data_IF_379701113304
#
_entry.id   IF_379701113304
#
_cell.length_a   1.000
_cell.length_b   1.000
_cell.length_c   1.000
_cell.angle_alpha   90.00
_cell.angle_beta   90.00
_cell.angle_gamma   90.00
#
_symmetry.space_group_name_H-M   'P 1'
#
loop_
_entity.id
_entity.type
_entity.pdbx_description
1 polymer ?
#
# COMPACT_ATOMS: atom_id res chain seq x y z
N UNK A 1 6.95 19.80 5.79
CA UNK A 1 5.56 18.92 6.45
C UNK A 1 5.27 19.08 7.77
N UNK A 2 4.06 19.65 8.01
CA UNK A 2 3.86 19.84 9.51
C UNK A 2 3.56 18.42 9.93
N UNK A 3 4.48 18.13 11.15
CA UNK A 3 4.16 16.73 11.69
C UNK A 3 2.66 16.38 12.08
N UNK A 4 2.17 17.62 12.83
CA UNK A 4 1.00 17.51 13.94
C UNK A 4 -0.01 17.79 13.23
N UNK A 5 -0.46 17.52 11.48
CA UNK A 5 -1.46 17.44 10.85
C UNK A 5 -1.72 16.06 10.42
N UNK A 6 -0.07 14.74 10.03
CA UNK A 6 -0.35 13.56 9.99
C UNK A 6 -0.54 13.10 11.14
N UNK A 7 -0.52 13.42 12.29
CA UNK A 7 -1.48 12.55 13.79
C UNK A 7 -2.39 12.49 14.00
N UNK A 8 -3.41 13.95 13.55
CA UNK A 8 -4.74 14.04 13.57
C UNK A 8 -5.36 13.71 12.12
N UNK A 9 -5.11 12.67 11.45
CA UNK A 9 -5.64 11.77 10.25
C UNK A 9 -6.63 10.77 10.76
N UNK A 10 -7.79 10.41 10.67
CA UNK A 10 -8.60 9.23 11.16
C UNK A 10 -8.11 7.77 10.99
N UNK A 11 -8.61 7.08 11.84
CA UNK A 11 -7.86 5.60 11.83
C UNK A 11 -8.39 4.93 10.37
N UNK A 12 -9.41 5.41 9.88
CA UNK A 12 -9.77 4.47 8.48
C UNK A 12 -10.18 5.67 7.57
N UNK A 13 -9.41 5.51 6.03
CA UNK A 13 -9.45 6.17 5.35
C UNK A 13 -10.31 6.27 4.84
N UNK A 14 -11.56 7.78 3.97
CA UNK A 14 -12.59 7.39 3.30
C UNK A 14 -12.29 6.83 2.08
N UNK A 15 -12.88 5.79 1.45
CA UNK A 15 -12.37 6.08 -0.27
C UNK A 15 -12.44 7.16 -1.11
N UNK A 16 -13.22 8.22 -0.69
CA UNK A 16 -13.22 8.97 -1.62
C UNK A 16 -12.01 9.77 -1.93
N UNK A 17 -11.15 10.09 -0.36
CA UNK A 17 -10.42 11.03 0.17
C UNK A 17 -9.40 10.12 -1.17
N UNK A 18 -8.89 9.12 -1.00
CA UNK A 18 -7.95 8.29 -2.12
C UNK A 18 -7.79 8.13 -2.87
N UNK A 19 -9.14 8.17 -3.67
CA UNK A 19 -9.45 8.48 -5.26
C UNK A 19 -9.16 9.77 -5.55
N UNK A 20 -9.77 10.49 -5.06
CA UNK A 20 -9.68 11.82 -5.81
C UNK A 20 -8.74 13.08 -5.08
N UNK A 21 -8.49 12.54 -4.25
CA UNK A 21 -7.38 13.60 -3.06
C UNK A 21 -8.39 14.95 -2.83
N UNK A 22 -7.44 16.16 -2.64
CA UNK A 22 -8.14 17.48 -2.08
C UNK A 22 -9.00 17.18 -0.76
N UNK A 23 -8.84 16.33 -0.36
CA UNK A 23 -9.60 16.36 0.91
C UNK A 23 -8.63 17.43 2.59
N UNK A 24 -9.48 17.12 3.46
CA UNK A 24 -8.78 17.58 4.45
C UNK A 24 -7.66 16.88 5.49
N UNK A 25 -7.76 15.12 4.74
CA UNK A 25 -7.11 14.66 5.23
C UNK A 25 -5.82 14.23 4.80
N UNK A 26 -4.87 15.01 5.15
CA UNK A 26 -3.76 15.48 4.48
C UNK A 26 -2.93 14.15 3.99
N UNK A 27 -3.44 12.94 4.77
CA UNK A 27 -2.47 11.77 4.61
C UNK A 27 -3.21 11.18 3.63
N UNK A 28 -4.57 11.34 3.24
CA UNK A 28 -4.77 10.35 2.32
C UNK A 28 -4.46 11.28 1.06
N UNK A 29 -4.25 12.65 1.02
CA UNK A 29 -4.02 13.59 -0.33
C UNK A 29 -2.48 12.48 -0.76
N UNK A 30 -1.86 12.92 0.59
CA UNK A 30 -0.25 12.44 0.23
C UNK A 30 0.10 11.03 -0.36
N UNK A 31 -0.82 10.37 0.27
CA UNK A 31 -1.42 9.12 -0.64
C UNK A 31 -1.11 8.83 -2.21
N UNK A 32 -2.35 9.54 -2.43
CA UNK A 32 -2.68 9.66 -3.43
C UNK A 32 -2.13 10.36 -4.20
N UNK A 33 -1.49 11.29 -4.17
CA UNK A 33 -0.37 11.96 -4.86
C UNK A 33 1.14 11.13 -5.13
N UNK A 34 1.32 10.26 -4.33
CA UNK A 34 2.30 9.46 -4.23
C UNK A 34 2.33 8.35 -5.06
N UNK A 35 0.68 7.51 -5.17
CA UNK A 35 0.39 6.57 -6.04
C UNK A 35 0.55 7.07 -7.56
N UNK A 36 0.20 9.12 -7.85
CA UNK A 36 -0.64 9.27 -9.03
C UNK A 36 0.78 8.38 -10.10
N UNK A 37 2.31 8.59 -10.10
CA UNK A 37 3.12 8.28 -11.33
C UNK A 37 3.33 6.98 -11.70
N UNK A 38 2.85 5.71 -10.31
CA UNK A 38 2.93 4.56 -10.83
C UNK A 38 1.94 3.73 -11.91
N UNK A 39 2.37 2.86 -12.60
CA UNK A 39 1.34 2.18 -13.62
C UNK A 39 0.68 1.40 -13.28
N UNK A 40 0.06 1.34 -11.56
CA UNK A 40 -1.19 0.56 -11.66
C UNK A 40 -2.35 0.43 -11.99
N UNK A 41 -2.94 -0.37 -12.30
CA UNK A 41 -4.69 -0.37 -12.52
C UNK A 41 -5.76 0.21 -11.32
N UNK A 42 -6.62 1.08 -12.19
CA UNK A 42 -7.34 1.19 -10.63
C UNK A 42 -8.27 0.53 -9.51
N UNK A 43 -8.31 -0.84 -9.20
CA UNK A 43 -8.35 -1.62 -8.27
C UNK A 43 -6.80 -1.48 -7.56
N UNK A 44 -5.81 -1.84 -7.97
CA UNK A 44 -4.88 -2.45 -7.58
C UNK A 44 -4.23 -0.69 -6.75
N UNK A 45 -4.55 0.19 -7.40
CA UNK A 45 -4.41 1.93 -6.96
C UNK A 45 -4.63 1.68 -5.92
N UNK A 46 -6.18 1.74 -5.80
CA UNK A 46 -6.82 2.03 -4.85
C UNK A 46 -6.33 1.55 -3.46
N UNK A 47 -6.36 0.29 -3.73
CA UNK A 47 -5.99 -1.18 -2.62
C UNK A 47 -4.68 -0.85 -1.60
N UNK A 48 -3.48 -0.53 -2.96
CA UNK A 48 -2.02 0.03 -2.30
C UNK A 48 -2.23 1.37 -1.31
N UNK A 49 -3.02 2.19 -2.08
CA UNK A 49 -2.96 3.58 -1.51
C UNK A 49 -3.95 3.77 -0.06
N UNK A 50 -4.64 2.37 0.16
CA UNK A 50 -5.98 2.15 0.95
C UNK A 50 -4.85 1.39 2.56
N UNK A 51 -3.36 0.38 1.63
CA UNK A 51 -2.66 -0.31 2.72
C UNK A 51 -1.62 0.62 3.24
N UNK A 52 -1.16 1.49 2.48
CA UNK A 52 -0.04 2.38 2.58
C UNK A 52 -0.94 3.85 3.72
N UNK A 53 -2.01 4.00 3.25
CA UNK A 53 -2.83 4.89 4.25
C UNK A 53 -2.46 4.26 5.66
N UNK A 54 -2.91 3.19 6.10
CA UNK A 54 -3.22 2.46 7.57
C UNK A 54 -1.46 2.23 7.62
N UNK A 55 -0.49 2.30 7.01
CA UNK A 55 0.55 2.23 7.41
C UNK A 55 1.27 3.61 7.94
N UNK A 56 1.25 4.58 7.74
CA UNK A 56 1.54 6.08 7.65
C UNK A 56 1.14 6.40 8.72
N UNK A 57 -0.45 6.17 8.62
CA UNK A 57 -0.96 6.51 9.84
C UNK A 57 -0.52 5.82 11.09
N UNK A 58 -0.07 4.66 10.67
CA UNK A 58 0.42 3.93 12.55
C UNK A 58 1.58 4.37 12.60
N UNK A 59 2.24 4.54 11.69
CA UNK A 59 3.77 5.06 11.73
C UNK A 59 4.09 6.56 12.51
N UNK A 60 2.87 7.51 11.52
CA UNK A 60 2.69 9.13 12.16
C UNK A 60 2.63 9.08 14.04
N UNK A 61 1.24 7.90 14.14
CA UNK A 61 0.66 8.07 15.72
C UNK A 61 0.07 6.22 15.69
N UNK A 62 1.13 5.66 16.58
CA UNK A 62 1.40 3.87 16.80
C UNK A 62 0.29 3.91 17.87
N UNK A 63 -0.63 2.79 17.54
CA UNK A 63 -1.68 2.58 18.65
C UNK A 63 -2.25 1.12 18.50
N UNK A 64 -2.62 0.24 19.71
CA UNK A 64 -2.72 -0.92 19.36
C UNK A 64 -4.03 -1.06 17.87
N UNK A 65 -5.01 0.06 18.37
CA UNK A 65 -6.13 0.45 17.27
C UNK A 65 -5.53 0.30 15.90
N UNK A 66 -4.82 1.25 15.69
CA UNK A 66 -4.36 1.30 14.43
C UNK A 66 -3.76 0.39 13.82
N UNK A 67 -2.76 -0.63 15.13
CA UNK A 67 -1.58 -1.31 14.39
C UNK A 67 -2.53 -2.61 13.37
N UNK A 68 -4.17 -2.99 14.75
CA UNK A 68 -5.06 -4.12 13.90
C UNK A 68 -5.45 -3.68 13.04
N UNK A 69 -5.53 -2.82 12.51
CA UNK A 69 -6.39 -2.32 10.71
C UNK A 69 -5.07 -2.88 9.79
N UNK A 70 -3.99 -3.19 9.83
CA UNK A 70 -3.30 -3.53 8.98
C UNK A 70 -3.56 -4.81 8.68
N UNK A 71 -3.66 -5.31 7.87
CA UNK A 71 -3.78 -7.12 7.34
C UNK A 71 -1.81 -7.48 7.97
N UNK A 72 -1.57 -8.38 8.67
CA UNK A 72 -0.63 -9.20 9.23
C UNK A 72 0.59 -8.93 8.00
N UNK A 73 0.77 -9.50 7.13
CA UNK A 73 1.75 -9.12 6.05
C UNK A 73 1.72 -7.49 5.55
N UNK A 74 1.24 -6.56 6.06
CA UNK A 74 1.53 -5.40 5.90
C UNK A 74 1.91 -4.69 6.97
N UNK A 75 2.06 -5.12 7.86
CA UNK A 75 2.66 -4.68 9.55
C UNK A 75 4.35 -4.68 9.44
N UNK A 76 4.36 -4.00 10.22
CA UNK A 76 6.69 -3.43 10.23
C UNK A 76 7.10 -4.68 10.41
N UNK A 77 7.90 -5.08 9.51
CA UNK A 77 9.12 -5.94 9.86
C UNK A 77 9.98 -5.77 10.92
N UNK A 78 10.97 -6.42 11.81
CA UNK A 78 12.23 -6.57 12.28
C UNK A 78 13.03 -5.63 11.32
N UNK A 79 13.64 -5.83 10.31
CA UNK A 79 14.49 -4.73 9.60
C UNK A 79 14.02 -3.61 9.44
N UNK A 80 12.52 -3.00 9.09
CA UNK A 80 11.70 -2.14 9.19
C UNK A 80 11.63 -0.67 10.05
N UNK A 81 12.00 -1.56 11.50
CA UNK A 81 12.41 -0.94 12.94
C UNK A 81 13.56 -0.56 12.94
N UNK A 82 14.25 -1.38 12.28
CA UNK A 82 15.84 -1.51 12.72
C UNK A 82 17.20 -0.85 11.86
N UNK A 83 16.49 -0.59 10.58
CA UNK A 83 17.64 -0.17 9.80
C UNK A 83 16.84 1.14 9.42
N UNK A 84 17.98 2.20 8.84
CA UNK A 84 17.78 2.99 8.19
C UNK A 84 17.42 2.73 5.99
N UNK A 85 16.18 3.26 6.06
CA UNK A 85 15.79 3.16 4.50
C UNK A 85 14.97 3.89 3.84
N UNK A 86 14.74 4.30 2.59
CA UNK A 86 13.85 5.25 2.31
C UNK A 86 12.63 4.52 2.11
N UNK A 87 11.46 5.67 2.65
CA UNK A 87 9.74 4.96 3.73
C UNK A 87 9.28 4.19 2.72
N UNK A 88 9.50 4.84 1.11
CA UNK A 88 9.07 4.27 0.40
C UNK A 88 8.79 2.78 -0.25
N UNK A 89 10.03 1.74 0.23
CA UNK A 89 10.20 0.80 0.87
C UNK A 89 9.22 -0.15 1.82
N UNK A 90 9.03 0.71 2.43
CA UNK A 90 8.08 0.59 3.77
C UNK A 90 6.39 -0.07 3.33
N UNK A 91 6.16 0.67 2.13
CA UNK A 91 4.71 0.50 1.88
C UNK A 91 4.98 -0.47 0.42
N UNK A 92 5.56 -1.71 0.47
CA UNK A 92 5.97 -2.59 -0.65
C UNK A 92 4.77 -4.08 0.12
N UNK A 93 3.90 -4.85 -0.80
CA UNK A 93 3.05 -5.15 -0.01
C UNK A 93 3.58 -6.82 0.49
N UNK A 94 4.90 -7.22 -0.08
CA UNK A 94 5.56 -8.36 0.70
C UNK A 94 6.86 -7.89 1.46
N UNK A 95 6.53 -8.75 2.79
CA UNK A 95 7.74 -8.52 4.27
C UNK A 95 8.58 -8.87 3.31
N UNK A 96 8.82 -10.14 2.99
CA UNK A 96 10.45 -10.42 2.31
C UNK A 96 10.98 -9.44 1.65
N UNK A 97 10.31 -9.36 0.34
CA UNK A 97 10.71 -8.32 -0.26
C UNK A 97 10.98 -6.93 0.85
N UNK A 98 10.25 -6.64 1.65
CA UNK A 98 10.91 -5.32 2.17
C UNK A 98 11.86 -5.08 3.05
N UNK A 99 11.87 -6.43 3.65
CA UNK A 99 13.13 -6.74 4.63
C UNK A 99 14.49 -6.99 3.23
N UNK A 100 14.32 -7.56 2.62
CA UNK A 100 15.80 -7.65 1.54
C UNK A 100 15.80 -6.47 1.37
N UNK A 101 15.53 -5.30 0.41
CA UNK A 101 15.41 -4.01 0.21
C UNK A 101 15.45 -2.82 1.93
N UNK A 102 15.30 -2.97 2.63
CA UNK A 102 15.43 -2.43 3.32
C UNK A 102 17.51 -2.16 4.12
N UNK A 103 17.48 -3.89 3.88
CA UNK A 103 18.76 -3.95 4.37
C UNK A 103 20.13 -3.38 2.47
N UNK A 104 19.21 -3.80 2.05
CA UNK A 104 20.48 -3.56 0.78
C UNK A 104 19.82 -2.87 -0.46
N UNK A 105 19.36 -1.73 0.15
CA UNK A 105 18.55 -0.48 -1.09
C UNK A 105 19.30 -0.12 -1.58
N UNK A 106 20.78 0.45 -1.24
CA UNK A 106 21.83 1.05 -1.97
C UNK A 106 22.30 0.09 -3.31
N UNK A 107 21.75 -1.25 -3.32
CA UNK A 107 22.27 -1.82 -4.25
C UNK A 107 21.25 -1.88 -5.59
N UNK A 108 20.14 -0.78 -5.62
CA UNK A 108 18.76 -1.06 -6.55
C UNK A 108 19.10 0.44 -7.14
N UNK A 109 18.52 0.52 -8.41
CA UNK A 109 18.23 1.47 -8.42
C UNK A 109 16.50 1.87 -8.39
N UNK A 110 16.51 2.14 -7.13
CA UNK A 110 14.78 2.26 -6.50
C UNK A 110 13.64 2.44 -7.59
N UNK A 111 13.57 4.03 -7.96
CA UNK A 111 12.88 4.28 -9.16
C UNK A 111 12.59 3.48 -10.25
N UNK A 112 13.38 2.63 -10.98
CA UNK A 112 13.35 1.25 -11.38
C UNK A 112 12.70 -0.14 -11.25
N UNK A 113 13.06 -0.47 -9.75
CA UNK A 113 12.27 -1.40 -9.09
C UNK A 113 10.76 -1.05 -8.74
N UNK A 114 10.53 0.27 -8.26
CA UNK A 114 8.87 0.29 -8.20
C UNK A 114 8.60 0.70 -9.47
N UNK A 115 8.99 1.45 -10.62
CA UNK A 115 8.21 1.71 -11.55
C UNK A 115 7.83 -0.26 -12.45
N UNK A 116 8.74 -1.16 -12.25
CA UNK A 116 8.60 -2.55 -12.54
C UNK A 116 7.58 -3.33 -11.71
N UNK A 117 7.41 -2.38 -10.06
CA UNK A 117 6.71 -3.02 -9.45
C UNK A 117 5.38 -2.27 -9.59
N UNK A 118 5.34 -1.60 -10.20
CA UNK A 118 4.00 -0.91 -10.58
C UNK A 118 3.56 -1.46 -11.89
N UNK A 119 3.87 -1.74 -12.76
CA UNK A 119 3.92 -2.38 -14.50
C UNK A 119 3.17 -3.62 -13.98
N UNK A 120 4.27 -4.58 -12.91
CA UNK A 120 3.66 -5.83 -12.84
C UNK A 120 2.72 -6.51 -11.67
N UNK A 121 2.53 -5.62 -10.25
CA UNK A 121 1.82 -5.97 -9.29
C UNK A 121 0.36 -6.27 -10.16
N UNK A 122 -0.52 -6.51 -9.38
CA UNK A 122 -1.76 -7.70 -9.89
C UNK A 122 -2.73 -8.30 -8.43
N UNK A 123 -3.46 -7.71 -8.63
CA UNK A 123 -5.16 -8.20 -7.58
C UNK A 123 -5.38 -9.67 -8.36
N UNK A 124 -5.49 -10.59 -7.64
CA UNK A 124 -5.75 -12.08 -8.17
C UNK A 124 -7.38 -12.07 -7.16
N UNK A 125 -8.26 -11.91 -8.13
CA UNK A 125 -9.25 -12.90 -7.70
C UNK A 125 -10.24 -12.23 -8.36
N UNK A 126 -11.38 -13.19 -8.08
CA UNK A 126 -13.06 -12.25 -8.70
C UNK A 126 -13.76 -11.71 -8.05
N UNK A 127 -14.15 -10.21 -8.59
CA UNK A 127 -14.81 -9.26 -8.18
C UNK A 127 -15.47 -8.77 -8.81
N UNK A 128 -16.95 -8.37 -8.56
CA UNK A 128 -17.69 -8.26 -9.81
C UNK A 128 -17.13 -6.75 -9.96
N UNK A 129 -16.86 -6.22 -10.81
CA UNK A 129 -15.99 -4.86 -11.55
C UNK A 129 -16.31 -3.75 -10.20
N UNK A 130 -17.17 -3.35 -10.02
CA UNK A 130 -17.30 -2.52 -8.63
C UNK A 130 -16.17 -2.51 -7.09
N UNK A 131 -15.45 -2.14 -7.25
CA UNK A 131 -14.47 -1.72 -5.63
C UNK A 131 -15.09 -0.85 -4.88
N UNK A 132 -15.96 0.24 -5.17
CA UNK A 132 -16.66 1.09 -4.70
C UNK A 132 -18.01 1.00 -5.31
N UNK A 133 -18.81 1.18 -3.84
CA UNK A 133 -19.91 1.07 -3.79
C UNK A 133 -21.13 2.41 -2.75
N UNK A 134 -22.13 2.20 -3.62
CA UNK A 134 -23.09 3.35 -3.18
C UNK A 134 -24.25 2.99 -3.09
N UNK A 135 -24.75 2.95 -1.44
CA UNK A 135 -26.58 2.78 -0.80
C UNK A 135 -26.68 3.78 -0.99
N UNK A 136 -28.24 3.62 -1.26
CA UNK A 136 -29.28 5.09 -1.71
C UNK A 136 -28.83 6.39 -1.15
N UNK A 137 -28.25 6.82 -2.48
CA UNK A 137 -26.93 7.89 -2.65
C UNK A 137 -26.06 8.65 -0.89
N UNK A 138 -26.17 7.80 -0.32
CA UNK A 138 -24.87 7.73 0.63
C UNK A 138 -23.30 7.95 -0.11
N UNK A 139 -22.24 8.41 1.14
CA UNK A 139 -20.71 8.33 0.64
C UNK A 139 -20.59 7.10 -0.26
N UNK A 140 -19.43 7.69 -1.24
CA UNK A 140 -19.03 6.38 -1.69
C UNK A 140 -18.20 5.70 -0.61
N UNK A 141 -18.50 4.20 -0.95
CA UNK A 141 -17.40 3.03 0.37
C UNK A 141 -16.90 2.23 -0.29
N UNK A 142 -15.58 1.94 -0.20
CA UNK A 142 -14.57 0.30 -0.51
C UNK A 142 -16.19 -0.41 -0.35
N UNK A 143 -16.32 -1.37 -1.30
CA UNK A 143 -16.86 -2.47 -1.23
C UNK A 143 -15.93 -3.50 -0.67
N UNK A 144 -16.78 -4.27 -0.02
CA UNK A 144 -16.98 -5.36 1.62
C UNK A 144 -16.06 -6.23 1.03
N UNK A 145 -16.24 -7.23 -0.09
CA UNK A 145 -16.47 -8.09 -0.66
C UNK A 145 -14.29 -7.45 -1.13
N UNK A 146 -14.33 -6.45 -1.75
CA UNK A 146 -13.14 -6.35 -2.32
C UNK A 146 -12.09 -5.78 -1.04
N UNK A 147 -12.16 -5.22 -0.27
CA UNK A 147 -11.86 -5.08 1.03
C UNK A 147 -11.20 -6.57 1.66
N UNK A 148 -12.27 -7.48 1.88
CA UNK A 148 -11.47 -8.60 1.70
C UNK A 148 -10.68 -9.47 1.00
N UNK A 149 -10.78 -8.54 -0.29
CA UNK A 149 -9.75 -9.13 -1.25
C UNK A 149 -8.61 -8.93 -1.39
N UNK A 150 -8.54 -7.61 -1.31
CA UNK A 150 -7.11 -7.05 -0.86
C UNK A 150 -6.31 -6.65 0.33
N UNK A 151 -6.84 -7.68 1.04
CA UNK A 151 -6.29 -7.56 2.53
C UNK A 151 -5.57 -9.04 2.64
N UNK A 152 -5.42 -9.88 1.70
CA UNK A 152 -4.99 -11.41 1.55
C UNK A 152 -3.85 -11.41 0.87
N UNK A 153 -2.90 -11.73 1.87
CA UNK A 153 -1.27 -11.80 0.56
C UNK A 153 -1.45 -12.41 -0.65
N UNK A 154 -2.41 -13.64 -0.06
CA UNK A 154 -2.47 -14.81 -1.53
C UNK A 154 -3.14 -14.12 -2.56
N UNK A 155 -3.52 -12.53 -2.39
CA UNK A 155 -4.44 -12.05 -3.55
C UNK A 155 -3.36 -11.04 -4.14
N UNK A 156 -2.47 -10.96 -4.18
CA UNK A 156 -1.54 -10.34 -4.99
C UNK A 156 -0.35 -11.29 -5.44
N UNK A 157 0.00 -10.42 -6.74
CA UNK A 157 0.85 -11.35 -7.34
C UNK A 157 1.94 -10.67 -7.92
N UNK A 158 2.85 -10.97 -8.58
CA UNK A 158 3.70 -10.01 -9.82
C UNK A 158 3.60 -10.51 -11.26
N UNK A 159 3.84 -10.51 -12.29
CA UNK A 159 3.55 -10.90 -13.26
C UNK A 159 5.44 -11.57 -13.97
N UNK A 160 5.45 -12.24 -14.45
CA UNK A 160 7.04 -12.90 -14.83
C UNK A 160 8.04 -12.08 -14.71
N UNK A 161 7.71 -10.73 -15.49
CA UNK A 161 9.08 -10.09 -15.65
C UNK A 161 9.38 -9.50 -14.42
N UNK A 162 8.88 -9.23 -13.97
CA UNK A 162 9.29 -8.71 -11.90
C UNK A 162 10.40 -10.04 -11.93
N UNK A 163 10.41 -11.14 -11.68
CA UNK A 163 10.74 -12.30 -11.24
C UNK A 163 11.63 -12.77 -12.09
N UNK A 164 11.96 -12.53 -13.42
CA UNK A 164 13.18 -12.55 -14.26
C UNK A 164 14.38 -11.31 -13.82
N UNK A 165 13.92 -9.93 -13.80
CA UNK A 165 14.49 -8.49 -13.48
C UNK A 165 15.29 -8.98 -12.27
N UNK A 166 14.46 -9.44 -10.93
CA UNK A 166 14.46 -9.12 -9.69
C UNK A 166 14.75 -10.59 -8.68
N UNK A 167 15.45 -11.55 -9.43
CA UNK A 167 15.25 -12.96 -8.85
C UNK A 167 15.04 -12.66 -7.20
N UNK A 168 16.04 -12.43 -6.47
CA UNK A 168 16.91 -12.03 -5.50
C UNK A 168 15.68 -11.30 -4.43
N UNK A 169 14.75 -10.43 -5.08
CA UNK A 169 13.99 -9.95 -4.25
C UNK A 169 12.54 -10.30 -4.49
N UNK A 170 12.25 -11.25 -5.22
CA UNK A 170 11.33 -12.64 -5.06
C UNK A 170 11.30 -13.45 -4.31
N UNK A 171 12.30 -14.30 -4.08
CA UNK A 171 12.58 -15.23 -2.63
C UNK A 171 11.67 -15.47 -1.97
N UNK A 172 11.28 -16.27 -1.78
CA UNK A 172 10.04 -16.66 -0.79
C UNK A 172 8.58 -15.24 -0.56
N UNK A 173 8.29 -14.96 -2.07
CA UNK A 173 7.15 -14.06 -2.44
C UNK A 173 5.92 -15.01 -1.81
N UNK A 174 6.07 -16.50 -2.68
CA UNK A 174 5.10 -17.39 -2.59
C UNK A 174 4.42 -18.23 -1.55
#
# INVERSE_FOLDING_TARGET
SNPDKLSSAPETPKAVDLLFGGSSNLLANAVSEEAGPYALLPPEKFAISWLSYLFLRWLATPSPTSFSLMPEFYRPTASQLLVEHPICIDLILWPSMRSRLATNWKDYDLEAVFGLLGCTCRLRGVFNGKFITREADGEPQVDQSFLRLFTRKSAWGLLEKFWVEYPELVQDLD
#
